data_IF_224412580380
#
_entry.id   IF_224412580380
#
_cell.length_a   1.000
_cell.length_b   1.000
_cell.length_c   1.000
_cell.angle_alpha   90.00
_cell.angle_beta   90.00
_cell.angle_gamma   90.00
#
_symmetry.space_group_name_H-M   'P 1'
#
loop_
_entity.id
_entity.type
_entity.pdbx_description
1 polymer ?
#
# COMPACT_ATOMS: atom_id res chain seq x y z
N UNK A 1 43.30 21.90 -19.29
CA UNK A 1 42.91 20.61 -18.58
C UNK A 1 40.85 21.43 -18.42
N UNK A 2 40.57 20.87 -19.25
CA UNK A 2 39.20 21.19 -19.46
C UNK A 2 38.35 20.14 -18.34
N UNK A 3 38.22 20.76 -17.37
CA UNK A 3 37.52 19.91 -16.10
C UNK A 3 36.10 19.79 -17.09
N UNK A 4 35.52 18.64 -17.42
CA UNK A 4 34.20 17.95 -17.88
C UNK A 4 33.06 18.33 -16.57
N UNK A 5 32.17 19.33 -15.83
CA UNK A 5 31.64 19.08 -14.96
C UNK A 5 30.42 17.73 -15.44
N UNK A 6 30.70 16.73 -15.19
CA UNK A 6 29.72 16.30 -15.15
C UNK A 6 28.41 16.40 -14.68
N UNK A 7 27.28 16.95 -15.11
CA UNK A 7 25.99 16.98 -14.38
C UNK A 7 25.80 15.48 -14.23
N UNK A 8 25.26 15.22 -13.13
CA UNK A 8 24.27 13.82 -12.46
C UNK A 8 23.30 14.12 -13.20
N UNK A 9 22.75 13.42 -13.87
CA UNK A 9 21.17 13.64 -14.50
C UNK A 9 20.19 12.91 -13.69
N UNK A 10 20.02 13.40 -13.23
CA UNK A 10 18.45 13.40 -11.87
C UNK A 10 17.40 13.80 -12.92
N UNK A 11 16.59 12.59 -12.71
CA UNK A 11 14.96 12.81 -13.39
C UNK A 11 13.99 13.32 -11.98
N UNK A 12 13.67 14.21 -12.17
CA UNK A 12 12.60 14.59 -10.86
C UNK A 12 11.15 14.22 -11.15
N UNK A 13 10.35 13.71 -10.58
CA UNK A 13 9.04 12.95 -10.32
C UNK A 13 8.47 14.56 -8.79
N UNK A 14 7.40 14.84 -9.27
CA UNK A 14 6.46 15.80 -8.44
C UNK A 14 5.13 15.13 -8.45
N UNK A 15 4.60 14.80 -7.10
CA UNK A 15 3.12 14.21 -6.68
C UNK A 15 3.08 14.55 -5.44
N UNK A 16 2.28 13.47 -4.94
CA UNK A 16 2.04 13.56 -3.18
C UNK A 16 3.54 13.73 -2.54
N UNK A 17 4.26 12.94 -2.53
CA UNK A 17 5.81 13.55 -2.20
C UNK A 17 6.46 13.67 -3.25
N UNK A 18 7.85 14.71 -3.29
CA UNK A 18 8.36 14.71 -4.52
C UNK A 18 9.73 13.70 -4.37
N UNK A 19 9.54 13.05 -5.51
CA UNK A 19 11.37 12.50 -5.48
C UNK A 19 12.93 12.55 -6.75
N UNK A 20 13.26 12.13 -6.62
CA UNK A 20 14.14 12.45 -7.96
C UNK A 20 15.12 11.00 -7.63
N UNK A 21 15.40 10.67 -9.38
CA UNK A 21 16.33 9.68 -9.39
C UNK A 21 17.82 10.01 -10.35
N UNK A 22 18.73 9.60 -9.30
CA UNK A 22 19.96 9.88 -9.77
C UNK A 22 20.32 8.52 -10.76
N UNK A 23 20.36 8.99 -11.87
CA UNK A 23 20.68 7.88 -13.41
C UNK A 23 22.07 7.35 -12.99
N UNK A 24 23.46 7.67 -12.45
CA UNK A 24 24.53 7.94 -12.39
C UNK A 24 24.50 6.34 -10.97
N UNK A 25 24.21 6.21 -9.93
CA UNK A 25 24.41 5.66 -8.75
C UNK A 25 23.19 5.00 -8.42
N UNK A 26 21.72 5.14 -9.66
CA UNK A 26 20.78 4.26 -9.23
C UNK A 26 20.13 4.36 -7.86
N UNK A 27 19.72 5.73 -7.61
CA UNK A 27 19.49 6.20 -5.91
C UNK A 27 18.31 6.52 -6.41
N UNK A 28 17.07 6.73 -5.59
CA UNK A 28 15.81 7.24 -5.41
C UNK A 28 15.97 8.13 -3.64
N UNK A 29 15.86 9.12 -4.05
CA UNK A 29 15.83 10.75 -2.75
C UNK A 29 14.50 11.16 -2.74
N UNK A 30 14.03 10.81 -1.90
CA UNK A 30 12.66 11.31 -1.66
C UNK A 30 13.00 12.65 -0.51
N UNK A 31 12.09 13.77 -0.79
CA UNK A 31 11.62 15.05 -0.39
C UNK A 31 10.74 14.62 0.55
N UNK A 32 10.94 15.01 1.95
CA UNK A 32 9.66 15.39 2.83
C UNK A 32 9.70 16.36 3.34
N UNK A 33 8.47 16.54 2.67
CA UNK A 33 8.12 18.46 3.44
C UNK A 33 7.01 18.43 4.98
N UNK A 34 5.86 17.13 4.99
CA UNK A 34 5.88 16.91 6.08
C UNK A 34 6.02 15.89 7.06
N UNK A 35 6.32 16.38 8.31
CA UNK A 35 6.98 15.37 9.24
C UNK A 35 5.53 15.31 10.14
N UNK A 36 5.22 14.01 10.76
CA UNK A 36 4.18 13.71 11.57
C UNK A 36 2.87 13.32 11.16
N UNK A 37 2.65 13.53 9.59
CA UNK A 37 1.31 13.42 9.13
C UNK A 37 1.47 11.78 8.54
N UNK A 38 0.44 11.24 8.87
CA UNK A 38 -0.31 9.77 8.48
C UNK A 38 -0.40 9.82 6.91
N UNK A 39 0.06 8.86 6.01
CA UNK A 39 -0.39 8.14 5.10
C UNK A 39 -0.63 6.78 4.97
N UNK A 40 -0.87 6.00 4.08
CA UNK A 40 -0.60 4.34 3.46
C UNK A 40 0.17 3.69 3.01
N UNK A 41 1.12 2.94 3.50
CA UNK A 41 1.88 1.62 2.74
C UNK A 41 1.70 0.90 2.56
N UNK A 42 1.54 0.58 1.28
CA UNK A 42 1.43 -1.04 0.64
C UNK A 42 2.28 -1.62 0.09
N UNK A 43 3.07 -2.61 0.59
CA UNK A 43 3.85 -3.31 -0.94
C UNK A 43 3.10 -4.39 -1.45
N UNK A 44 3.35 -4.96 -3.03
CA UNK A 44 2.43 -5.99 -3.80
C UNK A 44 3.69 -6.48 -4.65
N UNK A 45 3.35 -7.31 -5.17
CA UNK A 45 4.04 -8.09 -6.18
C UNK A 45 3.58 -7.65 -7.61
N UNK A 46 3.87 -6.62 -8.55
CA UNK A 46 3.77 -6.19 -10.08
C UNK A 46 4.39 -7.40 -10.91
N UNK A 47 5.31 -8.42 -10.78
CA UNK A 47 5.47 -9.39 -11.22
C UNK A 47 5.67 -10.54 -10.40
N UNK A 48 5.22 -11.71 -10.33
CA UNK A 48 5.15 -12.73 -9.20
C UNK A 48 5.96 -14.08 -10.10
N UNK A 49 6.24 -15.33 -9.44
CA UNK A 49 6.78 -16.29 -9.83
C UNK A 49 5.98 -16.76 -10.46
N UNK A 50 4.52 -16.81 -10.91
CA UNK A 50 4.05 -17.45 -11.74
C UNK A 50 3.22 -19.05 -11.23
N UNK A 51 3.43 -19.56 -10.04
CA UNK A 51 3.28 -21.26 -9.82
C UNK A 51 1.71 -20.05 -8.56
N UNK A 52 0.52 -20.67 -8.70
CA UNK A 52 -0.67 -19.95 -7.69
C UNK A 52 -0.09 -20.84 -6.54
N UNK A 53 0.29 -22.12 -6.23
CA UNK A 53 0.64 -22.77 -4.86
C UNK A 53 1.85 -22.04 -4.11
N UNK A 54 2.27 -21.53 -4.52
CA UNK A 54 3.86 -20.71 -4.03
C UNK A 54 2.37 -19.24 -3.08
N UNK A 55 1.55 -19.01 -3.81
CA UNK A 55 1.17 -17.67 -3.25
C UNK A 55 1.77 -16.31 -3.53
N UNK A 56 2.63 -16.33 -4.61
CA UNK A 56 3.02 -15.48 -5.26
C UNK A 56 2.93 -14.71 -5.92
N UNK A 57 1.81 -14.69 -6.40
CA UNK A 57 1.14 -14.01 -7.46
C UNK A 57 1.00 -12.69 -8.34
N UNK A 58 1.08 -12.35 -9.34
CA UNK A 58 1.26 -11.06 -9.85
C UNK A 58 -0.11 -10.54 -8.98
N UNK A 59 0.13 -9.43 -8.95
CA UNK A 59 -1.05 -8.28 -8.23
C UNK A 59 -1.31 -8.69 -6.55
N UNK A 60 -0.43 -9.73 -6.28
CA UNK A 60 -0.63 -9.98 -4.41
C UNK A 60 -0.89 -8.60 -3.66
N UNK A 61 -1.52 -8.53 -3.18
CA UNK A 61 -1.06 -7.38 -2.35
C UNK A 61 -0.74 -7.74 -0.86
N UNK A 62 0.27 -7.22 -0.36
CA UNK A 62 0.85 -7.77 1.05
C UNK A 62 -0.06 -7.02 2.14
N UNK A 63 0.49 -6.56 3.37
CA UNK A 63 0.11 -5.98 4.26
C UNK A 63 -0.15 -4.25 3.91
N UNK A 64 -1.04 -3.45 4.31
CA UNK A 64 -1.33 -2.37 4.01
C UNK A 64 -1.12 -2.00 5.50
N UNK A 65 -0.13 -0.61 6.14
CA UNK A 65 -0.16 -0.15 6.86
C UNK A 65 -0.47 1.61 7.02
N UNK A 66 -0.77 2.00 7.94
CA UNK A 66 -0.62 3.49 8.15
C UNK A 66 0.86 3.99 8.82
N UNK A 67 0.86 4.82 8.41
CA UNK A 67 2.85 4.98 8.46
C UNK A 67 2.77 6.70 8.29
N UNK A 68 4.05 6.91 9.26
CA UNK A 68 4.60 8.80 9.01
C UNK A 68 5.93 8.76 9.30
N UNK A 69 6.11 9.83 8.80
CA UNK A 69 7.85 10.54 8.30
C UNK A 69 8.18 10.84 9.79
N UNK A 70 9.01 10.83 10.93
CA UNK A 70 9.46 11.68 12.17
C UNK A 70 10.40 11.91 12.00
N UNK A 71 10.98 12.94 12.71
CA UNK A 71 12.63 12.96 12.35
C UNK A 71 12.83 13.26 13.75
N UNK A 72 14.42 12.31 14.07
CA UNK A 72 14.83 12.26 15.03
C UNK A 72 16.48 12.73 14.91
N UNK A 73 17.27 13.47 15.88
CA UNK A 73 18.67 14.09 15.22
C UNK A 73 18.80 14.73 13.53
N UNK A 74 19.17 13.69 13.34
CA UNK A 74 19.92 13.37 11.83
C UNK A 74 19.71 12.44 11.10
N UNK A 75 18.16 11.92 11.70
CA UNK A 75 17.50 10.79 10.98
C UNK A 75 15.97 10.83 10.98
N UNK A 76 15.68 10.61 10.06
CA UNK A 76 14.19 10.12 9.33
C UNK A 76 13.85 8.91 9.49
N UNK A 77 13.06 8.35 10.63
CA UNK A 77 12.07 7.34 10.85
C UNK A 77 11.08 7.06 9.90
N UNK A 78 10.39 5.93 9.74
CA UNK A 78 9.52 5.84 8.86
C UNK A 78 8.83 4.93 9.88
N UNK A 79 7.61 5.58 11.18
CA UNK A 79 7.12 4.82 12.14
C UNK A 79 5.45 4.41 11.71
N UNK A 80 5.01 3.19 12.06
CA UNK A 80 4.03 2.24 12.25
C UNK A 80 3.26 2.58 13.86
N UNK A 81 2.32 3.49 13.99
CA UNK A 81 1.76 3.80 14.98
C UNK A 81 0.82 2.51 15.30
N UNK A 82 0.86 2.32 16.39
CA UNK A 82 -0.26 1.21 17.16
C UNK A 82 -1.67 2.15 17.19
N UNK A 83 -2.39 0.81 15.85
CA UNK A 83 -3.59 1.85 16.09
C UNK A 83 -4.80 0.88 16.50
N UNK A 84 -4.72 -0.09 17.00
CA UNK A 84 -4.92 -1.31 17.53
C UNK A 84 -5.81 -0.76 19.10
N UNK A 85 -4.70 0.00 20.08
CA UNK A 85 -5.17 0.33 21.20
C UNK A 85 -5.58 1.80 21.26
N UNK A 86 -6.37 2.01 21.65
CA UNK A 86 -6.56 3.30 21.45
C UNK A 86 -7.41 4.17 22.57
N UNK A 87 -7.01 5.51 22.56
CA UNK A 87 -8.12 6.28 24.37
C UNK A 87 -8.48 7.58 23.15
N UNK A 88 -9.98 7.88 23.06
CA UNK A 88 -10.76 8.72 22.27
C UNK A 88 -11.25 9.82 23.90
N UNK A 89 -10.32 9.57 24.60
CA UNK A 89 -10.71 10.74 25.61
C UNK A 89 -10.47 12.25 25.56
N UNK A 90 -10.92 12.80 26.04
CA UNK A 90 -11.09 14.32 26.07
C UNK A 90 -9.35 14.82 27.22
N UNK A 91 -9.40 13.61 27.69
CA UNK A 91 -7.94 13.68 28.93
C UNK A 91 -6.93 13.88 27.81
N UNK A 92 -5.91 14.47 27.49
CA UNK A 92 -4.41 14.60 27.14
C UNK A 92 -3.96 13.04 27.57
N UNK A 93 -4.03 13.32 29.17
CA UNK A 93 -2.83 11.97 29.86
C UNK A 93 -3.01 10.56 29.49
N UNK A 94 -4.72 10.57 29.56
CA UNK A 94 -5.40 9.22 29.03
C UNK A 94 -4.55 8.92 27.82
N UNK A 95 -4.92 9.39 26.62
CA UNK A 95 -4.23 9.17 25.50
C UNK A 95 -2.71 9.08 25.55
N UNK A 96 -2.42 9.73 26.25
CA UNK A 96 -1.17 10.01 26.19
C UNK A 96 -0.28 8.09 27.06
N UNK A 97 -1.08 8.29 27.78
CA UNK A 97 -0.73 6.72 28.69
C UNK A 97 -0.76 5.48 27.81
N UNK A 98 -1.91 5.53 26.67
CA UNK A 98 -2.32 4.67 26.00
C UNK A 98 -1.30 4.72 24.73
N UNK A 99 -0.62 5.68 24.66
CA UNK A 99 0.51 5.48 23.78
C UNK A 99 1.64 5.28 23.94
N UNK A 100 1.81 5.61 24.89
CA UNK A 100 2.91 5.02 25.64
C UNK A 100 3.14 3.72 26.35
N UNK A 101 2.03 3.25 26.43
CA UNK A 101 2.01 1.40 26.95
C UNK A 101 1.99 0.77 25.72
N UNK A 102 1.60 1.02 24.62
CA UNK A 102 1.55 -0.08 23.65
C UNK A 102 2.73 0.43 22.07
N UNK A 103 3.38 -0.48 22.44
CA UNK A 103 4.45 -0.14 21.05
C UNK A 103 4.00 0.25 19.81
N UNK A 104 4.75 0.88 19.14
CA UNK A 104 4.59 1.56 17.51
C UNK A 104 5.80 0.71 17.26
N UNK A 105 5.78 0.67 15.77
CA UNK A 105 6.96 -0.07 15.02
C UNK A 105 7.86 0.76 14.07
N UNK A 106 9.43 0.73 14.36
CA UNK A 106 9.77 1.78 13.36
C UNK A 106 10.42 1.03 12.40
N UNK A 107 9.88 1.36 10.92
CA UNK A 107 9.65 0.02 9.91
C UNK A 107 10.88 0.38 9.50
N UNK A 108 11.62 1.87 9.44
CA UNK A 108 12.79 1.87 8.31
C UNK A 108 13.36 3.28 9.51
N UNK A 109 15.10 3.48 9.31
CA UNK A 109 15.25 4.79 9.33
C UNK A 109 16.37 5.07 8.23
N UNK A 110 16.42 6.58 7.74
CA UNK A 110 17.07 6.86 6.58
C UNK A 110 17.80 8.10 7.44
N UNK A 111 19.48 8.18 6.78
CA UNK A 111 20.38 9.37 7.22
C UNK A 111 19.55 10.68 6.39
N UNK A 112 19.35 11.90 6.79
CA UNK A 112 19.00 12.94 6.45
C UNK A 112 20.35 13.39 5.25
N UNK A 113 20.26 13.53 4.16
CA UNK A 113 21.46 13.92 3.08
C UNK A 113 21.06 15.64 2.91
N UNK A 114 20.29 16.23 2.56
CA UNK A 114 20.15 17.34 2.74
C UNK A 114 18.63 17.91 3.72
N UNK A 115 18.85 19.15 4.12
CA UNK A 115 18.35 19.89 4.99
C UNK A 115 17.98 21.64 4.41
N UNK A 116 16.82 21.60 3.82
CA UNK A 116 16.12 23.04 3.70
C UNK A 116 15.40 23.40 4.87
N UNK A 117 14.74 24.82 3.88
CA UNK A 117 13.86 25.16 5.25
C UNK A 117 12.05 24.42 5.61
N UNK A 118 12.22 23.73 4.72
CA UNK A 118 10.84 23.46 4.39
C UNK A 118 10.59 21.89 4.15
N UNK A 119 11.89 21.27 3.99
CA UNK A 119 11.95 19.96 3.87
C UNK A 119 13.33 18.97 4.24
N UNK A 120 13.19 17.68 4.27
CA UNK A 120 14.15 16.67 4.51
C UNK A 120 14.65 16.15 2.93
N UNK A 121 15.64 15.67 2.67
CA UNK A 121 15.86 14.83 1.60
C UNK A 121 16.98 13.91 1.95
N UNK A 122 16.27 12.33 1.46
CA UNK A 122 16.77 11.02 2.47
C UNK A 122 17.13 10.14 1.06
N UNK A 123 17.92 9.06 1.11
CA UNK A 123 17.96 8.13 0.40
C UNK A 123 16.86 6.74 0.48
N UNK A 124 16.06 6.47 0.17
CA UNK A 124 15.39 5.52 0.43
C UNK A 124 15.26 3.94 -0.69
N UNK A 125 16.42 4.06 -1.40
CA UNK A 125 16.83 3.08 -2.03
C UNK A 125 16.96 1.63 -1.35
N UNK A 126 17.65 1.76 -0.26
CA UNK A 126 17.89 0.28 0.20
C UNK A 126 16.28 -0.01 1.02
N UNK A 127 15.38 0.94 1.12
CA UNK A 127 14.22 0.67 1.87
C UNK A 127 13.39 0.12 1.00
N UNK A 128 13.86 0.35 -0.56
CA UNK A 128 12.23 -0.15 -1.45
C UNK A 128 13.37 -1.66 -1.73
N UNK A 129 14.81 -1.97 -2.09
CA UNK A 129 15.44 -3.10 -2.43
C UNK A 129 15.98 -3.68 -1.54
N UNK A 130 14.63 -4.29 -0.41
CA UNK A 130 14.20 -4.94 0.53
C UNK A 130 13.35 -6.24 0.10
N UNK A 131 13.08 -7.18 0.56
CA UNK A 131 11.82 -8.15 1.10
C UNK A 131 10.86 -7.99 2.05
N UNK A 132 10.44 -6.55 1.27
CA UNK A 132 8.98 -6.55 2.16
C UNK A 132 7.79 -7.33 1.81
N UNK A 133 7.66 -8.00 1.14
CA UNK A 133 6.78 -9.01 1.02
C UNK A 133 6.93 -10.08 1.62
N UNK A 134 7.97 -10.51 1.61
CA UNK A 134 8.23 -11.99 2.42
C UNK A 134 8.79 -13.04 1.52
N UNK A 135 9.02 -12.52 0.37
CA UNK A 135 9.36 -13.87 -0.89
C UNK A 135 10.14 -15.13 -0.15
N UNK A 136 11.03 -14.65 0.43
CA UNK A 136 12.24 -15.68 1.18
C UNK A 136 11.30 -16.46 2.40
N UNK A 137 10.40 -15.94 2.96
CA UNK A 137 9.71 -16.50 3.97
C UNK A 137 8.57 -17.79 3.45
N UNK A 138 7.99 -17.00 2.45
CA UNK A 138 6.96 -17.70 1.42
C UNK A 138 7.36 -18.92 1.04
N UNK A 139 8.86 -18.80 0.60
CA UNK A 139 8.99 -19.64 -0.13
C UNK A 139 9.75 -20.79 0.76
N UNK A 140 10.51 -20.61 2.16
CA UNK A 140 10.69 -21.79 3.17
C UNK A 140 9.35 -22.38 3.41
N UNK A 141 8.17 -21.58 3.80
CA UNK A 141 7.24 -21.98 4.26
C UNK A 141 6.11 -23.18 3.21
N UNK A 142 6.51 -23.06 1.99
CA UNK A 142 5.76 -23.79 0.77
C UNK A 142 6.96 -24.69 0.66
N UNK A 143 8.24 -25.11 1.39
CA UNK A 143 8.94 -26.23 1.00
C UNK A 143 9.80 -26.27 -0.27
N UNK A 144 9.96 -24.78 -0.39
CA UNK A 144 10.44 -24.51 -1.87
C UNK A 144 11.62 -24.20 -1.87
N UNK A 145 12.60 -24.00 -0.99
CA UNK A 145 13.83 -23.72 -1.09
C UNK A 145 14.04 -22.97 -0.27
N UNK A 146 15.40 -22.51 -0.13
CA UNK A 146 15.80 -21.44 0.87
C UNK A 146 16.70 -20.41 -0.08
N UNK A 147 16.03 -18.86 -0.05
CA UNK A 147 16.57 -18.07 -0.95
C UNK A 147 16.89 -16.75 0.12
N UNK A 148 17.64 -16.34 -0.34
CA UNK A 148 18.29 -14.65 0.44
C UNK A 148 18.05 -13.95 -1.20
N UNK A 149 18.09 -12.17 -0.40
CA UNK A 149 17.94 -11.32 -1.53
C UNK A 149 19.53 -10.75 -1.82
N UNK A 150 19.72 -10.92 -3.09
CA UNK A 150 20.77 -10.77 -3.82
C UNK A 150 20.47 -9.13 -4.46
N UNK A 151 20.85 -8.14 -3.40
CA UNK A 151 21.04 -7.01 -3.94
C UNK A 151 21.67 -6.27 -4.86
N UNK A 152 23.04 -6.93 -5.72
CA UNK A 152 24.04 -6.94 -6.63
C UNK A 152 23.14 -7.03 -8.00
N UNK A 153 22.35 -7.88 -7.78
CA UNK A 153 21.11 -8.32 -9.02
C UNK A 153 19.89 -7.90 -9.20
N UNK A 154 19.68 -7.06 -8.03
CA UNK A 154 18.76 -5.86 -8.17
C UNK A 154 18.37 -4.46 -8.18
N UNK A 155 17.69 -4.07 -8.83
CA UNK A 155 17.36 -2.69 -9.34
C UNK A 155 16.00 -1.85 -9.00
N UNK A 156 15.96 -1.07 -9.43
CA UNK A 156 14.65 0.35 -9.39
C UNK A 156 14.17 -0.22 -11.24
N UNK A 157 12.80 -0.28 -11.60
CA UNK A 157 11.74 -0.30 -12.42
C UNK A 157 11.86 0.83 -12.97
N UNK A 158 12.43 1.52 -13.54
CA UNK A 158 11.87 3.16 -13.54
C UNK A 158 10.31 3.03 -14.73
N UNK A 159 10.24 2.21 -15.59
CA UNK A 159 8.87 2.55 -16.85
C UNK A 159 7.72 2.11 -15.28
N UNK A 160 8.11 1.64 -14.53
CA UNK A 160 6.66 1.59 -12.87
C UNK A 160 7.01 2.54 -12.34
N UNK A 161 8.08 3.36 -12.00
CA UNK A 161 8.28 4.66 -10.89
C UNK A 161 7.64 6.30 -11.22
N UNK A 162 6.50 6.42 -10.32
CA UNK A 162 5.57 7.53 -10.99
C UNK A 162 5.54 7.66 -9.40
N UNK A 163 4.87 9.51 -10.04
CA UNK A 163 3.87 10.74 -9.36
C UNK A 163 2.90 10.61 -9.83
N UNK A 164 1.95 10.41 -8.85
CA UNK A 164 0.57 11.06 -8.16
C UNK A 164 0.24 12.11 -7.70
N UNK A 165 -0.44 12.92 -8.03
CA UNK A 165 -1.44 14.17 -6.69
C UNK A 165 -1.51 13.28 -5.31
N UNK A 166 -1.77 12.32 -5.54
CA UNK A 166 -2.25 11.49 -4.37
C UNK A 166 -1.63 10.62 -3.48
N UNK A 167 -0.49 9.71 -4.48
CA UNK A 167 0.07 8.38 -4.47
C UNK A 167 0.89 8.62 -5.17
N UNK A 168 3.04 8.26 -4.13
CA UNK A 168 3.93 7.75 -5.60
C UNK A 168 4.08 6.40 -5.37
N UNK A 169 4.48 5.81 -6.29
CA UNK A 169 4.39 4.08 -6.82
C UNK A 169 6.55 4.15 -6.96
N UNK A 170 6.90 3.16 -6.35
CA UNK A 170 8.05 2.49 -6.95
C UNK A 170 7.95 1.03 -7.03
N UNK A 171 8.61 0.30 -7.85
CA UNK A 171 8.24 -0.73 -8.57
C UNK A 171 10.33 -1.25 -8.39
N UNK A 172 10.24 -2.27 -8.09
CA UNK A 172 12.00 -2.43 -7.88
C UNK A 172 12.06 -4.09 -8.03
N UNK A 173 13.17 -5.01 -9.15
CA UNK A 173 13.42 -5.98 -9.80
C UNK A 173 13.98 -6.97 -8.19
N UNK A 174 13.61 -7.15 -7.95
CA UNK A 174 14.37 -8.25 -6.66
C UNK A 174 14.77 -9.68 -7.25
N UNK A 175 15.63 -9.73 -7.11
CA UNK A 175 16.34 -11.15 -7.34
C UNK A 175 17.39 -11.63 -6.18
N UNK A 176 16.30 -13.30 -5.95
CA UNK A 176 16.54 -13.91 -5.08
C UNK A 176 17.18 -14.84 -5.26
N UNK A 177 18.67 -15.47 -4.68
CA UNK A 177 19.89 -16.49 -4.82
C UNK A 177 19.23 -17.56 -4.34
N UNK A 178 19.01 -18.96 -3.90
CA UNK A 178 19.72 -19.94 -3.16
C UNK A 178 19.61 -21.40 -3.83
N UNK A 179 19.12 -21.87 -3.08
CA UNK A 179 19.01 -23.67 -3.34
C UNK A 179 17.41 -23.77 -3.71
N UNK A 180 16.85 -24.50 -4.51
CA UNK A 180 15.97 -24.63 -4.84
C UNK A 180 15.17 -26.55 -4.03
N UNK A 181 14.05 -26.25 -3.80
CA UNK A 181 13.85 -27.64 -3.35
C UNK A 181 12.38 -27.92 -4.17
N UNK A 182 12.01 -29.29 -3.93
CA UNK A 182 10.54 -29.42 -5.01
C UNK A 182 10.45 -29.26 -6.47
N UNK A 183 9.22 -29.26 -6.84
CA UNK A 183 9.12 -29.02 -7.85
C UNK A 183 8.45 -27.33 -8.78
N UNK A 184 7.77 -26.69 -7.11
CA UNK A 184 6.81 -25.70 -7.32
C UNK A 184 8.14 -24.34 -8.60
N UNK A 185 8.54 -24.03 -7.56
CA UNK A 185 9.76 -22.84 -8.06
C UNK A 185 10.53 -23.50 -9.50
N UNK A 186 11.03 -24.78 -9.67
CA UNK A 186 11.49 -25.39 -10.85
C UNK A 186 10.53 -25.36 -12.19
N UNK A 187 9.60 -25.77 -12.00
CA UNK A 187 8.51 -25.37 -13.42
C UNK A 187 8.44 -24.01 -13.50
N UNK A 188 8.18 -23.13 -13.42
CA UNK A 188 7.62 -21.79 -13.85
C UNK A 188 9.21 -20.74 -14.17
N UNK A 189 10.29 -21.33 -13.45
CA UNK A 189 11.59 -20.04 -13.00
C UNK A 189 12.59 -21.19 -14.18
N UNK A 190 13.18 -20.10 -15.11
CA UNK A 190 13.89 -20.58 -16.09
C UNK A 190 15.67 -21.30 -15.75
N UNK A 191 16.25 -20.13 -14.43
CA UNK A 191 17.36 -21.11 -13.52
C UNK A 191 16.63 -20.76 -12.13
N UNK A 192 16.10 -21.60 -11.35
CA UNK A 192 15.52 -21.86 -10.28
C UNK A 192 16.25 -21.34 -9.08
N UNK A 193 17.93 -21.08 -9.04
CA UNK A 193 18.39 -21.09 -8.74
C UNK A 193 18.96 -19.49 -8.37
N UNK A 194 18.16 -18.85 -8.95
CA UNK A 194 17.74 -16.96 -9.52
C UNK A 194 16.77 -16.71 -9.95
N UNK A 195 15.45 -16.58 -8.36
CA UNK A 195 14.55 -16.30 -9.09
C UNK A 195 13.93 -14.78 -8.86
N UNK A 196 13.38 -14.33 -10.24
CA UNK A 196 13.36 -12.87 -9.58
C UNK A 196 11.66 -11.95 -9.72
N UNK A 197 11.13 -11.50 -8.82
CA UNK A 197 10.28 -11.07 -9.13
C UNK A 197 10.13 -8.97 -8.92
N UNK A 198 9.33 -8.27 -9.58
CA UNK A 198 8.98 -7.12 -9.60
C UNK A 198 7.79 -6.98 -7.96
N UNK A 199 8.83 -6.35 -6.92
CA UNK A 199 7.97 -5.49 -5.90
C UNK A 199 7.71 -4.29 -6.06
N UNK A 200 6.40 -4.04 -5.96
CA UNK A 200 5.92 -2.63 -5.65
C UNK A 200 6.00 -1.83 -4.92
N UNK A 201 6.13 -1.09 -4.46
CA UNK A 201 5.58 -0.23 -3.33
C UNK A 201 5.13 1.16 -3.48
N UNK A 202 3.75 1.70 -2.51
CA UNK A 202 2.86 2.31 -2.41
C UNK A 202 2.52 3.54 -1.45
N UNK A 203 2.39 4.33 -1.76
CA UNK A 203 2.60 5.63 -0.72
C UNK A 203 1.62 6.15 -1.22
N UNK A 204 0.32 6.45 -0.36
CA UNK A 204 -0.86 6.88 -0.98
C UNK A 204 -1.39 7.46 0.14
N UNK A 205 -1.86 8.99 -0.37
CA UNK A 205 -2.17 9.94 0.72
C UNK A 205 -3.76 9.37 1.34
N UNK A 206 -4.11 9.68 2.26
CA UNK A 206 -5.38 9.07 3.30
C UNK A 206 -6.27 9.82 3.02
N UNK A 207 -7.59 9.44 2.76
CA UNK A 207 -9.12 10.17 2.91
C UNK A 207 -9.57 11.15 3.94
N UNK A 208 -9.94 11.80 3.86
CA UNK A 208 -10.63 13.09 5.00
C UNK A 208 -10.84 12.13 6.05
N UNK A 209 -10.99 12.93 7.58
CA UNK A 209 -11.42 12.24 8.39
C UNK A 209 -12.97 12.02 9.08
N UNK A 210 -13.84 12.49 7.83
CA UNK A 210 -15.22 12.61 8.01
C UNK A 210 -15.50 11.28 7.80
N UNK A 211 -14.91 10.40 7.85
CA UNK A 211 -15.73 8.54 8.11
C UNK A 211 -16.48 8.58 9.16
N UNK A 212 -17.74 8.16 9.06
CA UNK A 212 -18.23 8.08 10.26
C UNK A 212 -18.37 6.61 10.08
N UNK A 213 -17.78 5.56 11.25
CA UNK A 213 -17.78 4.39 11.56
C UNK A 213 -18.98 3.73 12.50
N UNK A 214 -19.27 2.56 12.01
CA UNK A 214 -20.59 2.03 12.12
C UNK A 214 -20.41 0.70 13.18
N UNK A 215 -20.88 0.58 14.05
CA UNK A 215 -21.33 -0.41 15.16
C UNK A 215 -21.18 -1.29 14.36
N UNK A 216 -20.40 -2.82 14.65
CA UNK A 216 -20.56 -4.34 14.59
C UNK A 216 -21.62 -4.79 15.10
N UNK A 217 -22.49 -5.70 14.20
CA UNK A 217 -23.48 -6.81 14.70
C UNK A 217 -23.55 -8.01 14.09
N UNK A 218 -23.44 -9.18 15.16
CA UNK A 218 -23.29 -10.63 14.42
C UNK A 218 -24.20 -10.98 13.69
N UNK A 219 -25.25 -10.54 13.42
CA UNK A 219 -26.37 -10.57 12.38
C UNK A 219 -25.77 -10.04 11.19
N UNK A 220 -25.02 -9.25 10.80
CA UNK A 220 -24.62 -8.67 9.97
C UNK A 220 -24.21 -8.87 8.68
N UNK A 221 -23.67 -10.53 8.93
CA UNK A 221 -22.63 -11.18 8.21
C UNK A 221 -21.56 -10.44 7.55
N UNK A 222 -20.91 -9.18 8.19
CA UNK A 222 -19.76 -8.73 7.90
C UNK A 222 -18.81 -8.99 9.04
N UNK A 223 -17.12 -8.48 8.07
CA UNK A 223 -16.35 -8.59 9.01
C UNK A 223 -15.71 -7.97 9.91
N UNK A 224 -15.53 -8.08 11.05
CA UNK A 224 -15.52 -6.68 12.09
C UNK A 224 -13.82 -6.52 11.93
N UNK A 225 -13.84 -4.65 12.04
CA UNK A 225 -12.74 -3.87 12.33
C UNK A 225 -12.57 -4.33 13.99
N UNK A 226 -11.56 -4.37 14.48
CA UNK A 226 -11.16 -4.35 16.07
C UNK A 226 -10.54 -3.34 16.47
N UNK A 227 -10.48 -2.93 17.87
CA UNK A 227 -9.94 -1.92 18.51
C UNK A 227 -10.22 -2.20 19.85
N UNK A 228 -9.25 -1.59 20.80
CA UNK A 228 -9.24 -1.54 21.95
C UNK A 228 -9.51 -0.55 22.44
N UNK A 229 -10.66 0.36 23.22
CA UNK A 229 -10.32 1.68 23.33
C UNK A 229 -10.62 1.75 25.01
N UNK A 230 -9.89 2.36 25.47
CA UNK A 230 -9.09 2.24 26.78
C UNK A 230 -9.97 4.07 27.05
N UNK A 231 -10.44 4.45 26.64
CA UNK A 231 -11.61 6.06 27.16
C UNK A 231 -13.27 4.82 27.64
N UNK A 232 -13.65 3.84 27.28
CA UNK A 232 -14.66 3.22 27.53
C UNK A 232 -14.63 3.07 28.79
N UNK A 233 -15.76 3.62 29.34
CA UNK A 233 -16.50 3.35 30.92
C UNK A 233 -15.85 2.06 31.48
N UNK A 234 -15.29 1.43 32.92
CA UNK A 234 -14.78 0.48 33.73
C UNK A 234 -15.64 -0.79 33.12
N UNK A 235 -16.93 -0.28 33.42
CA UNK A 235 -17.64 -1.68 33.18
C UNK A 235 -18.35 -2.03 31.88
N UNK A 236 -17.43 -1.55 30.97
CA UNK A 236 -17.42 -1.73 29.65
C UNK A 236 -16.46 -2.76 29.27
N UNK A 237 -16.63 -3.19 27.99
CA UNK A 237 -15.94 -3.70 27.27
C UNK A 237 -15.12 -2.86 26.42
N UNK A 238 -13.78 -2.79 26.53
CA UNK A 238 -12.83 -2.20 26.01
C UNK A 238 -12.79 -2.51 24.56
N UNK A 239 -13.20 -4.07 24.13
CA UNK A 239 -13.06 -4.34 22.89
C UNK A 239 -14.29 -3.51 21.87
N UNK A 240 -13.64 -2.48 20.94
CA UNK A 240 -14.91 -1.67 20.37
C UNK A 240 -14.74 -2.85 18.86
N UNK A 241 -16.20 -3.05 18.00
CA UNK A 241 -16.33 -3.83 16.93
C UNK A 241 -16.64 -2.78 15.83
N UNK A 242 -16.14 -2.55 14.93
CA UNK A 242 -16.99 -1.97 13.41
C UNK A 242 -16.92 -2.41 12.50
N UNK A 243 -17.87 -2.35 11.58
CA UNK A 243 -18.51 -2.87 9.98
C UNK A 243 -17.33 -2.05 9.28
N UNK A 244 -16.44 -3.12 8.55
CA UNK A 244 -15.47 -2.26 7.59
C UNK A 244 -16.20 -2.41 5.87
N UNK A 245 -16.97 -1.40 5.71
CA UNK A 245 -17.56 -0.76 5.15
C UNK A 245 -17.33 0.84 3.73
N UNK A 246 -17.47 0.70 2.73
CA UNK A 246 -17.49 1.64 1.45
C UNK A 246 -17.54 3.20 2.31
N UNK A 247 -17.48 4.06 2.21
CA UNK A 247 -18.26 5.49 2.66
C UNK A 247 -19.18 5.76 1.51
N UNK A 248 -20.08 5.43 1.61
CA UNK A 248 -21.61 5.55 0.91
C UNK A 248 -22.21 6.66 1.02
N UNK A 249 -22.14 8.48 0.67
CA UNK A 249 -23.08 8.98 1.26
C UNK A 249 -23.95 9.45 -0.10
N UNK A 250 -24.93 9.73 0.09
CA UNK A 250 -26.45 9.51 -1.02
C UNK A 250 -25.77 11.38 -1.77
N UNK A 251 -25.99 11.79 -2.68
CA UNK A 251 -25.41 12.84 -3.31
C UNK A 251 -27.30 13.62 -2.66
N UNK A 252 -28.58 13.37 -2.51
CA UNK A 252 -29.29 13.49 -2.19
C UNK A 252 -29.75 12.94 -1.17
N UNK A 253 -29.73 13.18 0.54
CA UNK A 253 -29.60 12.42 1.39
C UNK A 253 -31.05 12.45 1.41
N UNK A 254 -32.23 13.55 1.21
CA UNK A 254 -33.48 13.46 1.21
C UNK A 254 -33.92 12.52 0.62
N UNK A 255 -33.64 11.75 -0.40
CA UNK A 255 -34.12 10.83 -1.33
C UNK A 255 -34.35 9.68 -0.76
N UNK A 256 -35.73 9.07 -1.06
CA UNK A 256 -35.54 7.15 -0.49
C UNK A 256 -34.69 6.54 -1.90
N UNK A 257 -34.18 6.79 -3.17
CA UNK A 257 -33.23 6.55 -3.50
C UNK A 257 -32.74 7.83 -4.22
N UNK A 258 -31.27 7.36 -4.10
CA UNK A 258 -30.49 8.64 -4.69
C UNK A 258 -28.25 7.57 -5.28
N UNK A 259 -28.52 8.58 -6.04
CA UNK A 259 -26.78 8.06 -6.20
C UNK A 259 -25.75 8.73 -5.56
N UNK A 260 -24.90 7.76 -5.44
CA UNK A 260 -23.52 7.85 -3.99
C UNK A 260 -22.95 9.58 -5.03
N UNK A 261 -22.74 10.59 -3.96
CA UNK A 261 -21.68 11.36 -4.39
C UNK A 261 -20.24 10.34 -4.91
N UNK A 262 -19.87 9.52 -4.44
CA UNK A 262 -18.52 8.72 -5.45
C UNK A 262 -19.14 7.16 -5.31
N UNK A 263 -19.36 6.55 -6.61
CA UNK A 263 -19.79 5.42 -6.63
C UNK A 263 -18.80 4.55 -6.42
N UNK A 264 -18.70 3.16 -6.06
CA UNK A 264 -17.96 1.88 -5.79
C UNK A 264 -17.65 1.72 -7.52
N UNK A 265 -16.17 1.61 -7.34
CA UNK A 265 -15.81 0.90 -9.60
C UNK A 265 -15.00 0.30 -9.10
N UNK A 266 -14.94 -0.98 -9.61
CA UNK A 266 -14.42 -1.89 -9.83
C UNK A 266 -13.65 -1.37 -11.50
N UNK A 267 -12.32 -2.04 -11.71
CA UNK A 267 -11.83 -1.53 -13.29
C UNK A 267 -11.26 -3.52 -13.36
N UNK A 268 -11.70 -3.81 -14.49
CA UNK A 268 -11.43 -4.84 -15.26
C UNK A 268 -10.03 -4.43 -16.17
N UNK A 269 -9.00 -5.14 -16.09
CA UNK A 269 -7.78 -5.38 -16.86
C UNK A 269 -8.24 -5.36 -18.37
N UNK A 270 -7.44 -4.33 -19.36
CA UNK A 270 -7.67 -4.21 -20.71
C UNK A 270 -7.14 -5.76 -20.90
N UNK A 271 -6.23 -6.70 -20.98
CA UNK A 271 -5.75 -7.57 -21.01
C UNK A 271 -6.64 -8.91 -20.66
N UNK A 272 -8.01 -8.59 -20.23
CA UNK A 272 -9.11 -10.21 -20.18
C UNK A 272 -9.45 -9.92 -20.74
N UNK A 273 -9.25 -11.66 -21.58
CA UNK A 273 -9.92 -12.27 -22.74
C UNK A 273 -11.22 -12.27 -22.67
N UNK A 274 -11.91 -12.24 -23.84
CA UNK A 274 -13.37 -12.97 -24.15
C UNK A 274 -13.13 -14.24 -23.84
N UNK A 275 -14.33 -15.31 -22.95
CA UNK A 275 -16.04 -14.18 -22.86
C UNK A 275 -15.48 -14.16 -21.16
N UNK A 276 -14.55 -14.34 -20.45
CA UNK A 276 -14.36 -14.02 -19.23
C UNK A 276 -14.98 -12.53 -18.88
N UNK A 277 -14.02 -11.23 -19.27
CA UNK A 277 -14.30 -10.08 -19.62
C UNK A 277 -15.80 -9.80 -19.41
N UNK A 278 -16.69 -10.03 -20.52
CA UNK A 278 -18.06 -10.31 -20.13
C UNK A 278 -18.81 -10.63 -19.22
N UNK A 279 -18.63 -11.84 -18.72
CA UNK A 279 -18.52 -12.55 -17.61
C UNK A 279 -18.45 -11.83 -16.62
N UNK A 280 -17.63 -11.24 -15.90
CA UNK A 280 -16.95 -10.57 -15.10
C UNK A 280 -17.63 -9.47 -14.99
N UNK A 281 -17.89 -8.54 -16.07
CA UNK A 281 -19.30 -7.22 -16.30
C UNK A 281 -20.10 -7.56 -15.97
N UNK A 282 -20.73 -8.45 -16.25
CA UNK A 282 -22.27 -8.81 -15.71
C UNK A 282 -22.51 -9.28 -14.49
N UNK A 283 -21.59 -10.34 -13.93
CA UNK A 283 -21.47 -10.83 -12.35
C UNK A 283 -20.96 -10.12 -11.79
N UNK A 284 -20.29 -8.74 -11.76
CA UNK A 284 -20.36 -7.97 -11.01
C UNK A 284 -21.44 -7.02 -11.01
N UNK A 285 -22.14 -6.52 -11.52
CA UNK A 285 -22.64 -5.64 -12.16
C UNK A 285 -24.19 -6.13 -11.25
N UNK A 286 -24.16 -7.22 -10.96
CA UNK A 286 -25.69 -7.83 -10.19
C UNK A 286 -25.38 -7.23 -9.04
N UNK A 287 -24.27 -6.75 -8.35
CA UNK A 287 -24.29 -6.05 -6.93
C UNK A 287 -25.23 -4.88 -6.78
N UNK A 288 -25.36 -3.79 -8.11
CA UNK A 288 -26.48 -2.95 -8.28
C UNK A 288 -27.42 -3.06 -7.69
N UNK A 289 -28.29 -4.13 -7.60
CA UNK A 289 -29.43 -4.74 -7.47
C UNK A 289 -29.34 -4.84 -5.53
N UNK A 290 -28.57 -4.74 -4.99
CA UNK A 290 -28.42 -4.79 -3.73
C UNK A 290 -28.23 -3.52 -3.09
N UNK A 291 -27.77 -2.72 -3.86
CA UNK A 291 -27.20 -1.33 -3.47
C UNK A 291 -28.80 -0.51 -3.84
N UNK A 292 -29.34 -0.85 -4.99
CA UNK A 292 -30.39 -0.12 -4.82
C UNK A 292 -31.44 -0.39 -4.06
N UNK A 293 -31.69 -1.79 -3.34
CA UNK A 293 -32.64 -2.34 -2.21
C UNK A 293 -32.26 -1.49 -0.92
N UNK A 294 -30.99 -0.68 -1.00
CA UNK A 294 -30.15 -0.14 0.04
C UNK A 294 -30.71 1.38 -0.13
N UNK A 295 -31.21 2.09 -1.13
CA UNK A 295 -31.63 3.06 -1.69
C UNK A 295 -30.59 3.82 -2.19
N UNK A 296 -29.55 3.23 -2.97
CA UNK A 296 -28.54 4.03 -3.98
C UNK A 296 -28.89 3.69 -5.52
N UNK A 297 -28.82 4.10 -6.06
CA UNK A 297 -29.00 4.14 -7.86
C UNK A 297 -27.56 4.55 -7.94
N UNK A 298 -26.95 3.34 -9.40
CA UNK A 298 -25.55 3.48 -9.87
C UNK A 298 -24.73 3.51 -8.91
N UNK A 299 -24.96 2.44 -7.50
CA UNK A 299 -23.55 2.70 -6.63
C UNK A 299 -22.68 2.27 -6.57
N UNK A 300 -22.74 0.93 -7.64
CA UNK A 300 -21.50 -0.01 -8.10
C UNK A 300 -21.47 -0.82 -9.34
N UNK A 301 -20.23 -0.48 -10.01
CA UNK A 301 -19.75 -0.65 -11.33
C UNK A 301 -18.89 -1.26 -11.37
N UNK A 302 -18.52 -2.13 -12.86
CA UNK A 302 -17.82 -2.71 -13.18
C UNK A 302 -17.37 -2.18 -14.72
N UNK A 303 -16.25 -1.67 -14.81
CA UNK A 303 -16.00 -1.01 -16.08
C UNK A 303 -14.56 -1.62 -16.59
N UNK A 304 -14.07 -1.23 -17.82
CA UNK A 304 -13.29 -1.85 -18.22
C UNK A 304 -12.39 -0.82 -18.23
N UNK A 305 -11.09 -0.97 -17.75
CA UNK A 305 -10.00 0.14 -17.85
C UNK A 305 -9.79 0.92 -18.54
N UNK A 306 -10.00 2.55 -18.66
CA UNK A 306 -9.64 3.27 -20.14
C UNK A 306 -8.41 3.14 -20.54
N UNK A 307 -8.30 3.28 -21.73
CA UNK A 307 -6.55 2.74 -22.11
C UNK A 307 -5.71 3.86 -21.91
N UNK A 308 -6.41 5.24 -21.53
CA UNK A 308 -5.37 6.23 -21.30
C UNK A 308 -5.67 6.27 -19.96
N UNK A 309 -6.03 5.63 -19.07
CA UNK A 309 -5.83 5.95 -17.51
C UNK A 309 -4.43 4.91 -17.20
N UNK A 310 -3.61 5.74 -16.20
CA UNK A 310 -2.80 4.56 -15.59
C UNK A 310 -2.89 3.74 -14.54
N UNK A 311 -3.00 2.30 -14.64
CA UNK A 311 -3.00 1.78 -13.87
C UNK A 311 -2.54 1.90 -12.30
N UNK A 312 -1.57 2.43 -12.08
CA UNK A 312 -0.77 2.95 -11.24
C UNK A 312 -1.12 4.52 -10.31
N UNK A 313 -1.81 4.79 -10.97
CA UNK A 313 -3.24 6.19 -10.15
C UNK A 313 -3.76 5.67 -9.59
N UNK A 314 -3.42 5.04 -8.30
CA UNK A 314 -4.80 4.45 -7.32
C UNK A 314 -5.59 4.87 -6.40
N UNK A 315 -5.53 6.44 -6.73
CA UNK A 315 -6.52 7.18 -5.94
C UNK A 315 -6.73 8.81 -7.26
#
# INVERSE_FOLDING_TARGET
LVSSFSFSQETDYEGFMNFSYNNDSGKIILEINKLDSEFMYINSLSRGVGNNDLGLDRGQLGNSRIVYFTRRGNKILLIQPNLRYVSNSSNYLENKAVKEAFARSVLFGFDIIEKTKDSYKIDITSFLIRDAHGVSQRLRYSNSGSYTLNKSMSAIDLDRTKAFPKNIEFDVLLTFTGNPSGNLVRSVTPTASNLTVNQHHSFVELPDNNYKKRKFDPRSGSNPFIVYDYSTPIDDKLEQRFIVRHRLNKKYPKQEISEPVEPIVYYIDNGTPEPVKSALIEGGNWWNQAFESAGYKDAFRIEVLPEDADPMDVR
#
